data_IF_139602113571
#
_entry.id   IF_139602113571
#
_cell.length_a   1.000
_cell.length_b   1.000
_cell.length_c   1.000
_cell.angle_alpha   90.00
_cell.angle_beta   90.00
_cell.angle_gamma   90.00
#
_symmetry.space_group_name_H-M   'P 1'
#
loop_
_entity.id
_entity.type
_entity.pdbx_description
1 polymer ?
#
# COMPACT_ATOMS: atom_id res chain seq x y z
N UNK A 1 72.99 -29.35 -30.91
CA UNK A 1 71.79 -29.88 -30.80
C UNK A 1 71.15 -29.00 -29.20
N UNK A 2 70.20 -28.23 -29.94
CA UNK A 2 69.37 -27.06 -29.15
C UNK A 2 68.04 -27.28 -29.20
N UNK A 3 67.25 -27.78 -28.48
CA UNK A 3 65.52 -27.78 -29.07
C UNK A 3 65.05 -26.25 -28.04
N UNK A 4 64.98 -25.16 -28.46
CA UNK A 4 63.90 -24.56 -28.05
C UNK A 4 62.32 -24.60 -27.98
N UNK A 5 61.53 -25.31 -26.79
CA UNK A 5 60.53 -25.42 -27.04
C UNK A 5 59.80 -24.03 -26.57
N UNK A 6 59.00 -23.89 -27.45
CA UNK A 6 57.93 -22.49 -27.53
C UNK A 6 56.78 -23.06 -26.59
N UNK A 7 56.21 -22.70 -25.47
CA UNK A 7 55.02 -22.67 -24.70
C UNK A 7 54.24 -21.57 -25.00
N UNK A 8 53.31 -21.99 -25.89
CA UNK A 8 52.44 -20.90 -26.06
C UNK A 8 50.94 -21.19 -24.75
N UNK A 9 50.81 -20.26 -24.31
CA UNK A 9 49.68 -19.70 -23.27
C UNK A 9 48.30 -19.15 -23.99
N UNK A 10 47.98 -20.06 -24.07
CA UNK A 10 46.77 -19.70 -24.60
C UNK A 10 45.63 -19.24 -23.17
N UNK A 11 45.67 -18.37 -23.66
CA UNK A 11 44.66 -17.46 -22.80
C UNK A 11 43.06 -17.52 -22.79
N UNK A 12 42.45 -18.60 -22.20
CA UNK A 12 40.88 -18.38 -22.40
C UNK A 12 40.32 -16.99 -22.05
N UNK A 13 39.69 -16.27 -23.10
CA UNK A 13 38.94 -15.01 -22.43
C UNK A 13 37.67 -15.71 -22.29
N UNK A 14 36.83 -16.48 -20.94
CA UNK A 14 36.04 -16.24 -20.55
C UNK A 14 34.64 -15.06 -20.80
N UNK A 15 34.35 -14.96 -21.88
CA UNK A 15 33.63 -13.98 -22.13
C UNK A 15 32.18 -14.11 -20.90
N UNK A 16 32.22 -13.86 -20.18
CA UNK A 16 31.12 -13.09 -19.24
C UNK A 16 30.04 -13.42 -20.74
N UNK A 17 28.89 -14.24 -20.44
CA UNK A 17 27.79 -13.25 -20.53
C UNK A 17 26.78 -12.70 -20.08
N UNK A 18 26.89 -11.28 -20.25
CA UNK A 18 25.99 -11.06 -19.83
C UNK A 18 24.56 -11.49 -19.85
N UNK A 19 23.73 -12.42 -19.09
CA UNK A 19 22.35 -12.90 -19.11
C UNK A 19 21.46 -11.36 -19.22
N UNK A 20 20.98 -11.09 -20.41
CA UNK A 20 20.17 -9.89 -20.68
C UNK A 20 18.80 -10.22 -19.89
N UNK A 21 18.73 -9.23 -18.88
CA UNK A 21 17.14 -9.52 -17.97
C UNK A 21 16.58 -9.16 -18.93
N UNK A 22 15.17 -10.18 -18.24
CA UNK A 22 13.75 -9.67 -19.36
C UNK A 22 13.17 -8.23 -19.24
N UNK A 23 12.97 -7.98 -20.01
CA UNK A 23 11.87 -6.56 -20.30
C UNK A 23 10.44 -7.55 -19.85
N UNK A 24 9.99 -8.87 -20.06
CA UNK A 24 8.88 -9.43 -19.05
C UNK A 24 9.30 -11.02 -19.28
N UNK A 25 9.09 -10.74 -17.88
CA UNK A 25 8.79 -12.12 -16.92
C UNK A 25 7.73 -12.78 -16.68
N UNK A 26 7.58 -13.77 -16.52
CA UNK A 26 6.46 -15.00 -16.37
C UNK A 26 6.55 -15.74 -15.34
N UNK A 27 5.29 -15.92 -14.43
CA UNK A 27 5.32 -16.96 -13.40
C UNK A 27 3.75 -17.92 -13.66
N UNK A 28 4.47 -18.88 -12.99
CA UNK A 28 2.78 -19.90 -13.21
C UNK A 28 2.61 -21.15 -12.12
N UNK A 29 1.78 -21.68 -11.66
CA UNK A 29 2.10 -22.44 -10.75
C UNK A 29 2.68 -23.34 -10.95
N UNK A 30 2.82 -23.90 -12.29
CA UNK A 30 3.41 -25.69 -12.93
C UNK A 30 5.11 -25.20 -13.47
N UNK A 31 5.32 -23.60 -13.21
CA UNK A 31 6.63 -23.23 -13.31
C UNK A 31 7.50 -23.79 -12.46
N UNK A 32 8.90 -23.67 -12.86
CA UNK A 32 10.04 -23.99 -11.83
C UNK A 32 10.97 -22.93 -11.84
N UNK A 33 11.66 -22.39 -10.48
CA UNK A 33 12.51 -21.12 -10.21
C UNK A 33 14.28 -21.22 -10.89
N UNK A 34 14.61 -22.70 -11.31
CA UNK A 34 15.15 -22.62 -12.44
C UNK A 34 15.44 -22.28 -13.99
N UNK A 35 14.05 -21.98 -13.81
CA UNK A 35 13.47 -21.24 -15.95
C UNK A 35 14.12 -20.02 -15.78
N UNK A 36 14.51 -19.50 -17.11
CA UNK A 36 14.72 -18.57 -17.12
C UNK A 36 13.36 -17.11 -17.26
N UNK A 37 12.48 -17.71 -16.69
CA UNK A 37 11.30 -16.43 -16.36
C UNK A 37 10.45 -16.36 -17.81
N UNK A 38 10.61 -17.13 -18.52
CA UNK A 38 10.41 -16.70 -20.07
C UNK A 38 8.60 -16.71 -20.42
N UNK A 39 7.79 -16.86 -21.28
CA UNK A 39 6.48 -17.33 -21.16
C UNK A 39 6.59 -18.93 -21.42
N UNK A 40 7.32 -19.28 -22.30
CA UNK A 40 7.69 -20.57 -22.37
C UNK A 40 8.33 -21.48 -21.65
N UNK A 41 9.11 -21.34 -20.43
CA UNK A 41 9.92 -21.16 -19.25
C UNK A 41 9.23 -20.43 -18.14
N UNK A 42 8.18 -20.56 -17.51
CA UNK A 42 7.78 -19.70 -16.67
C UNK A 42 8.58 -19.73 -15.24
N UNK A 43 8.80 -18.90 -14.46
CA UNK A 43 9.50 -19.37 -13.15
C UNK A 43 8.26 -20.03 -11.97
N UNK A 44 8.21 -20.61 -10.69
CA UNK A 44 7.59 -20.59 -10.17
C UNK A 44 6.94 -19.60 -9.16
N UNK A 45 8.05 -18.59 -8.72
CA UNK A 45 7.30 -17.35 -7.92
C UNK A 45 8.12 -16.46 -8.08
N UNK A 46 7.11 -15.32 -7.43
CA UNK A 46 7.33 -13.99 -8.22
C UNK A 46 8.84 -13.13 -7.81
N UNK A 47 9.48 -13.98 -6.67
CA UNK A 47 10.63 -13.68 -5.74
C UNK A 47 11.65 -14.21 -6.88
N UNK A 48 11.43 -14.92 -7.79
CA UNK A 48 13.02 -15.83 -8.52
C UNK A 48 12.52 -14.87 -9.96
N UNK A 49 11.48 -14.56 -10.40
CA UNK A 49 11.17 -13.83 -11.60
C UNK A 49 11.72 -12.28 -10.97
N UNK A 50 11.42 -11.53 -10.07
CA UNK A 50 11.95 -10.36 -9.81
C UNK A 50 14.03 -10.25 -10.25
N UNK A 51 14.02 -11.32 -9.37
CA UNK A 51 15.76 -11.31 -10.00
C UNK A 51 15.99 -11.32 -11.29
N UNK A 52 15.61 -11.84 -12.47
CA UNK A 52 15.79 -11.68 -13.89
C UNK A 52 15.13 -10.37 -14.48
N UNK A 53 14.67 -9.84 -14.03
CA UNK A 53 13.24 -8.89 -14.68
C UNK A 53 14.40 -7.55 -14.48
N UNK A 54 14.67 -6.75 -15.53
CA UNK A 54 14.77 -5.49 -16.04
C UNK A 54 14.13 -3.97 -15.10
N UNK A 55 15.08 -3.45 -13.79
CA UNK A 55 14.55 -1.95 -14.05
C UNK A 55 13.50 -1.82 -15.46
N UNK A 56 11.58 -1.20 -14.82
CA UNK A 56 10.99 -0.59 -15.82
C UNK A 56 10.36 -2.01 -16.38
N UNK A 57 10.52 -3.09 -16.04
CA UNK A 57 9.80 -4.71 -16.86
C UNK A 57 8.78 -4.91 -16.25
N UNK A 58 8.01 -6.00 -16.87
CA UNK A 58 6.61 -6.53 -16.32
C UNK A 58 7.21 -7.85 -16.00
N UNK A 59 5.81 -7.97 -14.62
CA UNK A 59 6.11 -9.57 -14.14
C UNK A 59 4.75 -10.07 -14.54
N UNK A 60 4.68 -11.93 -15.08
CA UNK A 60 3.09 -11.60 -15.82
C UNK A 60 3.00 -12.80 -14.87
N UNK A 61 1.59 -13.18 -14.32
CA UNK A 61 1.22 -14.49 -13.53
C UNK A 61 0.07 -15.15 -14.40
N UNK A 62 0.58 -16.55 -14.74
CA UNK A 62 -0.05 -17.32 -16.64
C UNK A 62 -1.11 -17.80 -16.18
N UNK A 63 -1.00 -17.89 -14.86
CA UNK A 63 -2.51 -19.07 -14.23
C UNK A 63 -2.55 -18.30 -12.98
N UNK A 64 -4.17 -19.01 -12.70
CA UNK A 64 -4.68 -18.98 -11.45
C UNK A 64 -4.21 -19.51 -10.24
N UNK A 65 -3.33 -18.84 -9.06
CA UNK A 65 -2.95 -19.99 -8.19
C UNK A 65 -2.21 -18.89 -7.07
N UNK A 66 -1.41 -19.71 -6.01
CA UNK A 66 -0.87 -18.80 -4.86
C UNK A 66 0.79 -18.65 -5.30
N UNK A 67 1.34 -17.74 -5.18
CA UNK A 67 2.47 -17.69 -5.82
C UNK A 67 3.43 -17.12 -4.70
N UNK A 68 2.65 -16.77 -3.18
CA UNK A 68 3.96 -16.52 -2.28
C UNK A 68 4.40 -14.98 -1.64
N UNK A 69 4.86 -15.00 -0.41
CA UNK A 69 5.24 -13.35 -0.42
C UNK A 69 6.49 -13.15 -1.19
N UNK A 70 6.95 -11.85 -1.94
CA UNK A 70 8.12 -11.64 -2.28
C UNK A 70 8.25 -10.05 -2.21
N UNK A 71 9.47 -9.46 -2.96
CA UNK A 71 9.92 -8.35 -2.81
C UNK A 71 10.49 -7.72 -3.56
N UNK A 72 9.91 -6.56 -3.91
CA UNK A 72 10.32 -5.39 -5.15
C UNK A 72 11.27 -4.26 -4.48
N UNK A 73 12.83 -4.36 -5.37
CA UNK A 73 13.63 -3.65 -4.98
C UNK A 73 14.25 -2.71 -6.16
N UNK A 74 13.28 -2.78 -7.34
CA UNK A 74 13.63 -2.19 -8.26
C UNK A 74 12.01 -1.39 -9.22
N UNK A 75 12.09 -0.49 -9.93
CA UNK A 75 10.70 -0.14 -10.90
C UNK A 75 10.39 -1.90 -11.50
N UNK A 76 9.31 -2.20 -11.41
CA UNK A 76 8.84 -3.26 -12.10
C UNK A 76 7.03 -3.20 -12.17
N UNK A 77 6.17 -3.82 -13.15
CA UNK A 77 4.85 -3.80 -12.69
C UNK A 77 4.82 -5.52 -12.54
N UNK A 78 3.57 -5.51 -11.17
CA UNK A 78 3.32 -7.38 -11.45
C UNK A 78 1.84 -7.57 -11.38
N UNK A 79 1.34 -8.06 -11.92
CA UNK A 79 -0.03 -8.55 -12.22
C UNK A 79 -0.46 -9.74 -13.00
N UNK A 80 -1.26 -10.74 -12.72
CA UNK A 80 -1.61 -11.74 -13.35
C UNK A 80 -2.69 -11.06 -14.64
N UNK A 81 -2.29 -11.90 -15.65
CA UNK A 81 -3.44 -12.00 -16.68
C UNK A 81 -4.71 -11.60 -16.56
N UNK A 82 -5.87 -11.20 -17.12
CA UNK A 82 -6.92 -10.78 -17.09
C UNK A 82 -7.95 -11.86 -16.49
N UNK A 83 -8.77 -11.83 -15.71
CA UNK A 83 -9.39 -13.04 -15.29
C UNK A 83 -8.80 -14.30 -14.24
N UNK A 84 -7.36 -14.08 -14.51
CA UNK A 84 -6.37 -14.98 -13.49
C UNK A 84 -6.44 -14.67 -11.58
N UNK A 85 -6.38 -15.55 -11.08
CA UNK A 85 -6.01 -15.05 -9.71
C UNK A 85 -4.62 -15.25 -9.31
N UNK A 86 -3.72 -14.18 -8.36
CA UNK A 86 -2.89 -14.08 -7.80
C UNK A 86 -3.06 -14.17 -6.86
N UNK A 87 -2.56 -14.92 -5.93
CA UNK A 87 -3.16 -14.75 -4.06
C UNK A 87 -1.42 -15.17 -3.86
N UNK A 88 -1.15 -14.66 -2.60
CA UNK A 88 -0.44 -14.54 -1.74
C UNK A 88 -0.80 -15.21 0.03
N UNK A 89 -0.29 -15.95 0.86
CA UNK A 89 -0.62 -16.29 1.94
C UNK A 89 0.64 -15.86 2.86
N UNK A 90 0.88 -14.96 3.30
CA UNK A 90 1.66 -14.67 4.39
C UNK A 90 1.43 -15.08 5.38
N UNK A 91 2.65 -15.85 6.32
CA UNK A 91 2.35 -16.78 7.28
C UNK A 91 3.59 -16.07 8.37
N UNK A 92 4.78 -15.78 7.94
CA UNK A 92 5.96 -15.41 8.53
C UNK A 92 6.71 -14.12 8.25
N UNK A 93 5.82 -13.47 7.12
CA UNK A 93 6.75 -11.97 6.95
C UNK A 93 5.39 -10.96 6.73
N UNK A 94 5.60 -9.95 5.97
CA UNK A 94 5.04 -9.25 4.95
C UNK A 94 4.70 -9.67 3.86
N UNK A 95 3.15 -9.53 3.02
CA UNK A 95 2.99 -10.01 1.74
C UNK A 95 3.74 -9.53 0.80
N UNK A 96 3.84 -8.24 0.32
CA UNK A 96 4.93 -7.18 -0.23
C UNK A 96 5.46 -6.45 0.07
N UNK A 97 6.88 -6.43 0.32
CA UNK A 97 8.05 -5.17 0.47
C UNK A 97 7.77 -4.86 -0.40
N UNK A 98 8.17 -3.12 -0.72
CA UNK A 98 8.54 -2.50 -1.51
C UNK A 98 9.22 -1.30 -1.21
N UNK A 99 10.80 -1.90 -1.83
CA UNK A 99 11.81 -0.97 -1.22
C UNK A 99 12.96 -0.95 -2.23
N UNK A 100 12.13 0.40 -3.01
CA UNK A 100 13.02 0.49 -4.51
C UNK A 100 13.83 1.95 -4.32
N UNK A 101 14.27 2.17 -5.47
CA UNK A 101 15.24 2.95 -5.80
C UNK A 101 14.30 4.58 -5.80
N UNK A 102 14.74 5.67 -5.08
CA UNK A 102 13.83 6.91 -4.75
C UNK A 102 13.11 7.46 -6.15
N UNK A 103 13.83 7.04 -7.41
CA UNK A 103 13.24 7.07 -8.31
C UNK A 103 12.35 6.26 -9.46
N UNK A 104 12.25 5.09 -8.62
CA UNK A 104 11.85 3.90 -9.24
C UNK A 104 10.03 3.78 -8.91
N UNK A 105 8.87 3.45 -10.30
CA UNK A 105 7.75 3.70 -9.96
C UNK A 105 7.38 1.91 -9.83
N UNK A 106 6.54 1.64 -9.22
CA UNK A 106 6.21 -0.02 -9.24
C UNK A 106 4.41 0.19 -9.17
N UNK A 107 4.03 -0.92 -9.93
CA UNK A 107 3.04 -0.90 -9.92
C UNK A 107 2.64 -2.74 -9.43
N UNK A 108 1.23 -2.38 -8.50
CA UNK A 108 0.38 -3.85 -8.42
C UNK A 108 -0.85 -3.76 -8.70
N UNK A 109 -1.09 -4.61 -9.61
CA UNK A 109 -2.60 -4.84 -10.15
C UNK A 109 -2.67 -6.63 -10.26
N UNK A 110 -4.40 -6.18 -9.44
CA UNK A 110 -4.94 -7.76 -9.56
C UNK A 110 -4.50 -8.42 -8.39
N UNK A 111 -3.62 -7.88 -7.99
CA UNK A 111 -3.14 -9.24 -6.46
C UNK A 111 -4.12 -9.17 -5.62
N UNK A 112 -3.97 -10.74 -4.80
CA UNK A 112 -4.64 -11.34 -3.60
C UNK A 112 -4.03 -11.16 -2.82
N UNK A 113 -4.14 -11.04 -1.69
CA UNK A 113 -3.71 -11.24 -0.68
C UNK A 113 -4.46 -11.47 0.81
N UNK A 114 -3.81 -12.85 1.49
CA UNK A 114 -4.93 -13.17 2.46
C UNK A 114 -3.46 -13.51 3.95
N UNK A 115 -4.05 -12.62 5.03
CA UNK A 115 -3.19 -12.77 6.12
C UNK A 115 -3.61 -13.83 6.93
N UNK A 116 -4.66 -14.62 6.94
CA UNK A 116 -4.87 -15.77 7.67
C UNK A 116 -3.67 -16.69 8.11
N UNK A 117 -3.69 -16.79 9.83
CA UNK A 117 -2.09 -17.75 9.96
C UNK A 117 -1.25 -17.42 10.33
N UNK A 118 -0.72 -15.77 10.13
CA UNK A 118 0.19 -14.76 10.99
C UNK A 118 -0.25 -14.09 12.10
N UNK A 119 0.87 -13.49 12.61
CA UNK A 119 0.66 -12.30 13.64
C UNK A 119 1.23 -11.06 13.66
N UNK A 120 0.54 -9.84 13.56
CA UNK A 120 0.94 -8.78 13.28
C UNK A 120 1.72 -8.46 11.83
N UNK A 121 0.82 -9.42 10.75
CA UNK A 121 1.35 -9.51 9.40
C UNK A 121 0.97 -8.24 8.44
N UNK A 122 2.14 -7.33 8.17
CA UNK A 122 1.55 -6.09 6.77
C UNK A 122 1.32 -6.73 5.25
N UNK A 123 0.12 -6.37 4.75
CA UNK A 123 -0.19 -6.97 3.52
C UNK A 123 1.10 -6.45 2.51
N UNK A 124 1.23 -4.90 2.27
CA UNK A 124 2.05 -4.36 1.02
C UNK A 124 2.59 -3.27 2.53
N UNK A 125 3.83 -3.26 2.36
CA UNK A 125 4.56 -2.34 2.77
C UNK A 125 5.48 -1.84 1.88
N UNK A 126 5.20 -0.21 1.42
CA UNK A 126 6.12 0.51 0.61
C UNK A 126 7.18 1.33 1.37
N UNK A 127 8.43 1.13 1.67
CA UNK A 127 9.15 1.52 2.31
C UNK A 127 10.07 2.24 1.50
N UNK A 128 10.11 2.23 0.22
CA UNK A 128 10.69 3.27 -0.68
C UNK A 128 10.61 2.51 -2.19
N UNK A 129 10.84 3.98 -2.62
CA UNK A 129 10.01 4.46 -4.01
C UNK A 129 9.97 5.67 -4.79
N UNK A 130 9.52 6.25 -5.99
CA UNK A 130 9.04 7.51 -6.59
C UNK A 130 7.52 7.47 -6.42
N UNK A 131 6.71 6.39 -6.60
CA UNK A 131 5.50 6.09 -6.30
C UNK A 131 5.38 4.38 -6.53
N UNK A 132 4.56 3.39 -5.56
CA UNK A 132 3.49 2.44 -5.69
C UNK A 132 2.07 2.78 -6.11
N UNK A 133 2.04 2.24 -7.30
CA UNK A 133 0.43 2.53 -7.45
C UNK A 133 0.18 0.95 -6.97
N UNK A 134 -0.89 0.48 -6.46
CA UNK A 134 -1.64 -0.30 -6.04
C UNK A 134 -3.41 -0.40 -6.78
N UNK A 135 -3.65 -0.95 -7.82
CA UNK A 135 -4.53 -1.19 -8.40
C UNK A 135 -5.81 -2.58 -8.38
N UNK A 136 -6.63 -2.35 -8.06
CA UNK A 136 -7.51 -3.83 -8.23
C UNK A 136 -7.26 -4.59 -7.54
N UNK A 137 -6.66 -4.41 -6.07
CA UNK A 137 -6.12 -5.35 -5.54
C UNK A 137 -7.08 -6.02 -4.35
N UNK A 138 -7.09 -7.11 -3.49
CA UNK A 138 -8.06 -7.41 -2.23
C UNK A 138 -7.06 -8.27 -1.35
N UNK A 139 -7.19 -7.29 -0.45
CA UNK A 139 -6.45 -7.88 1.12
C UNK A 139 -7.38 -8.13 1.93
N UNK A 140 -7.24 -9.01 2.42
CA UNK A 140 -8.15 -9.54 3.27
C UNK A 140 -7.46 -10.20 4.82
N UNK A 141 -8.11 -10.17 5.42
CA UNK A 141 -7.74 -11.13 7.15
C UNK A 141 -6.35 -10.47 7.30
N UNK A 142 -5.46 -9.22 7.33
CA UNK A 142 -4.61 -9.22 7.33
C UNK A 142 -4.41 -8.61 9.60
N UNK A 143 -3.54 -9.53 10.27
CA UNK A 143 -3.71 -9.50 11.64
C UNK A 143 -3.03 -8.03 12.24
N UNK A 144 -2.18 -7.46 11.31
CA UNK A 144 -1.56 -5.88 11.17
C UNK A 144 -2.19 -5.04 9.76
N UNK A 145 -1.39 -4.51 9.31
CA UNK A 145 -2.14 -3.25 8.70
C UNK A 145 -2.24 -4.09 7.39
N UNK A 146 -3.19 -3.74 6.26
CA UNK A 146 -3.72 -4.27 4.69
C UNK A 146 -2.59 -3.67 3.57
N UNK A 147 -2.37 -2.15 3.92
CA UNK A 147 -1.39 -1.41 2.98
C UNK A 147 -0.59 -0.32 4.45
N UNK A 148 0.43 -0.25 4.32
CA UNK A 148 1.48 0.53 5.27
C UNK A 148 2.22 0.82 4.13
N UNK A 149 2.55 3.09 4.55
CA UNK A 149 3.25 3.48 3.61
C UNK A 149 4.00 4.38 4.43
N UNK A 150 5.24 4.07 4.76
CA UNK A 150 6.29 4.70 5.51
C UNK A 150 7.42 5.12 5.02
N UNK A 151 7.34 5.43 3.58
CA UNK A 151 8.32 6.08 2.40
C UNK A 151 8.12 7.61 1.83
N UNK A 152 9.10 8.46 1.48
CA UNK A 152 9.29 9.38 1.18
C UNK A 152 8.35 9.53 -0.24
N UNK A 153 7.81 8.54 -0.91
CA UNK A 153 7.31 8.15 -1.76
C UNK A 153 5.36 8.76 -2.25
N UNK A 154 5.18 8.42 -3.48
CA UNK A 154 3.47 8.57 -3.25
C UNK A 154 2.76 7.27 -3.51
N UNK A 155 2.13 6.76 -2.53
CA UNK A 155 1.29 5.77 -2.25
C UNK A 155 -0.17 6.31 -3.28
N UNK A 156 -0.62 5.28 -4.26
CA UNK A 156 -1.06 5.64 -5.35
C UNK A 156 -2.31 4.18 -4.69
N UNK A 157 -3.54 4.28 -4.16
CA UNK A 157 -4.63 3.41 -4.00
C UNK A 157 -5.69 3.83 -5.06
N UNK A 158 -6.23 2.78 -5.29
CA UNK A 158 -7.52 3.32 -6.68
C UNK A 158 -7.95 0.79 -6.89
N UNK A 159 -9.73 1.32 -6.79
CA UNK A 159 -10.16 0.33 -6.89
C UNK A 159 -9.74 -1.08 -5.87
N UNK A 160 -9.43 -1.11 -4.87
CA UNK A 160 -8.95 -1.78 -4.07
C UNK A 160 -9.73 -2.63 -2.87
N UNK A 161 -9.98 -3.18 -2.63
CA UNK A 161 -10.86 -3.80 -1.35
C UNK A 161 -9.41 -4.11 -0.29
N UNK A 162 -9.91 -3.81 1.27
CA UNK A 162 -8.80 -4.10 2.67
C UNK A 162 -9.95 -4.49 3.76
N UNK A 163 -9.87 -5.51 4.05
CA UNK A 163 -11.33 -5.69 4.63
C UNK A 163 -10.73 -7.11 5.84
N UNK A 164 -11.53 -7.11 6.72
CA UNK A 164 -10.79 -7.76 8.12
C UNK A 164 -9.49 -8.07 8.55
N UNK A 165 -9.29 -6.76 8.61
CA UNK A 165 -8.03 -6.50 9.22
C UNK A 165 -7.30 -5.33 10.16
N UNK A 166 -6.61 -5.36 10.54
CA UNK A 166 -6.37 -4.26 11.55
C UNK A 166 -6.54 -3.17 11.52
N UNK A 167 -5.52 -3.15 10.57
CA UNK A 167 -5.58 -1.09 9.76
C UNK A 167 -5.98 -1.76 8.03
N UNK A 168 -6.90 -1.10 7.48
CA UNK A 168 -7.23 -0.85 6.58
C UNK A 168 -5.56 -0.66 5.21
N UNK A 169 -5.48 0.83 5.27
CA UNK A 169 -4.76 1.51 5.27
C UNK A 169 -3.76 2.48 6.14
N UNK A 170 -2.80 2.79 5.93
CA UNK A 170 -1.50 3.45 7.11
C UNK A 170 -0.77 4.49 6.52
N UNK A 171 -0.75 5.58 6.81
CA UNK A 171 -0.13 6.88 5.67
C UNK A 171 0.73 7.27 7.06
N UNK A 172 2.00 7.00 6.95
CA UNK A 172 3.21 7.81 8.49
C UNK A 172 3.01 6.76 9.15
N UNK A 173 3.97 6.77 10.27
CA UNK A 173 3.80 6.53 11.65
C UNK A 173 5.40 6.84 12.09
N UNK A 174 6.04 8.28 11.64
CA UNK A 174 7.41 8.76 11.74
C UNK A 174 7.74 9.66 12.93
N UNK A 175 8.73 9.85 13.16
CA UNK A 175 9.10 10.85 14.45
C UNK A 175 9.88 11.75 13.66
N UNK A 176 10.31 12.62 14.47
CA UNK A 176 11.38 14.12 13.87
C UNK A 176 12.61 13.65 13.12
N UNK A 177 12.53 14.11 12.01
CA UNK A 177 13.42 13.79 11.28
C UNK A 177 13.10 12.38 9.70
N UNK A 178 12.20 12.19 10.30
CA UNK A 178 11.04 10.96 9.02
C UNK A 178 10.75 11.97 8.09
N UNK A 179 10.33 11.25 6.82
CA UNK A 179 9.80 11.65 5.50
C UNK A 179 8.49 12.24 6.08
N UNK A 180 8.28 13.26 5.10
CA UNK A 180 6.85 13.19 5.20
C UNK A 180 5.93 12.26 4.04
N UNK A 181 4.95 11.06 4.79
CA UNK A 181 4.26 10.66 3.74
C UNK A 181 3.29 10.62 3.11
N UNK A 182 3.08 10.40 1.43
CA UNK A 182 2.11 10.97 0.59
C UNK A 182 1.24 9.34 0.19
N UNK A 183 -0.39 9.83 0.14
CA UNK A 183 -1.06 9.38 -0.10
C UNK A 183 -2.07 9.86 -1.22
N UNK A 184 -2.66 8.80 -2.08
CA UNK A 184 -4.12 8.89 -2.66
C UNK A 184 -4.90 7.62 -2.71
N UNK A 185 -6.14 7.70 -1.64
CA UNK A 185 -6.80 6.32 -2.08
C UNK A 185 -8.14 7.13 -2.31
N UNK A 186 -8.46 6.33 -3.72
CA UNK A 186 -9.97 6.61 -4.81
C UNK A 186 -10.71 5.08 -5.18
N UNK A 187 -12.16 5.21 -5.21
CA UNK A 187 -12.54 4.43 -5.84
C UNK A 187 -13.08 3.42 -5.20
N UNK A 188 -11.87 2.53 -3.48
CA UNK A 188 -12.05 1.80 -2.66
C UNK A 188 -12.38 1.47 -1.94
N UNK A 189 -12.16 0.41 -0.98
CA UNK A 189 -13.19 0.01 0.17
C UNK A 189 -12.57 -0.74 1.14
N UNK A 190 -12.56 0.10 2.35
CA UNK A 190 -11.68 -0.12 3.57
C UNK A 190 -13.14 -0.74 5.06
N UNK A 191 -13.06 -2.04 4.79
CA UNK A 191 -14.51 -2.14 5.25
C UNK A 191 -14.04 -3.49 6.46
N UNK A 192 -15.03 -3.77 7.59
CA UNK A 192 -14.56 -4.79 8.79
C UNK A 192 -13.27 -4.89 9.44
N UNK A 193 -12.07 -3.45 9.13
CA UNK A 193 -11.27 -3.64 9.93
C UNK A 193 -11.02 -2.88 11.68
N UNK A 194 -10.29 -3.07 12.47
CA UNK A 194 -10.41 -1.95 13.32
C UNK A 194 -10.21 -0.76 12.87
N UNK A 195 -9.33 0.06 11.96
CA UNK A 195 -9.53 1.27 11.16
C UNK A 195 -9.09 1.07 10.00
N UNK A 196 -10.06 2.03 9.12
CA UNK A 196 -10.71 1.79 7.71
C UNK A 196 -9.16 2.92 6.88
N UNK A 197 -8.80 3.76 7.55
CA UNK A 197 -7.49 4.58 6.75
C UNK A 197 -7.08 5.36 8.04
N UNK A 198 -5.90 5.31 8.54
CA UNK A 198 -5.30 5.87 9.44
C UNK A 198 -4.00 6.89 9.17
N UNK A 199 -3.63 7.94 9.17
CA UNK A 199 -3.27 8.71 8.99
C UNK A 199 -2.06 9.38 10.00
N UNK A 200 -0.98 9.04 9.77
CA UNK A 200 -0.07 9.57 11.51
C UNK A 200 1.37 10.79 10.91
N UNK A 201 0.97 11.06 12.14
CA UNK A 201 2.22 12.35 12.46
C UNK A 201 2.68 12.77 10.98
N UNK A 202 3.16 12.48 10.34
CA UNK A 202 4.01 12.88 8.94
C UNK A 202 3.00 12.46 7.49
N UNK A 203 2.27 11.85 7.87
CA UNK A 203 0.92 11.19 6.77
C UNK A 203 0.37 12.60 5.73
N UNK A 204 -0.23 12.41 4.60
CA UNK A 204 -0.84 13.60 4.15
C UNK A 204 -1.59 12.18 3.17
N UNK A 205 -3.05 12.59 3.27
CA UNK A 205 -3.67 11.47 2.34
C UNK A 205 -5.03 12.62 1.91
N UNK A 206 -4.74 12.12 0.03
CA UNK A 206 -6.32 12.41 -0.26
C UNK A 206 -7.03 11.42 -0.16
N UNK A 207 -8.48 11.03 0.27
CA UNK A 207 -9.25 10.25 0.15
C UNK A 207 -10.10 11.09 -0.17
N UNK A 208 -10.80 10.09 -1.66
CA UNK A 208 -12.01 10.26 -2.70
C UNK A 208 -12.95 9.25 -3.12
N UNK A 209 -14.31 9.23 -3.41
CA UNK A 209 -14.79 7.97 -4.00
C UNK A 209 -14.68 6.49 -2.94
N UNK A 210 -14.86 6.80 -1.70
CA UNK A 210 -14.29 5.92 -1.21
C UNK A 210 -15.02 5.18 -0.21
N UNK A 211 -15.39 4.09 0.37
CA UNK A 211 -16.32 3.55 1.25
C UNK A 211 -15.41 3.03 2.87
N UNK A 212 -15.72 3.34 4.03
CA UNK A 212 -14.93 3.20 4.84
C UNK A 212 -15.92 2.31 5.72
N UNK A 213 -16.37 1.41 6.59
CA UNK A 213 -17.21 0.70 6.30
C UNK A 213 -17.40 -0.48 7.55
N UNK A 214 -18.16 -0.72 8.16
CA UNK A 214 -18.14 -1.26 9.40
C UNK A 214 -16.81 -1.58 10.20
N UNK A 215 -16.33 -0.50 10.32
CA UNK A 215 -14.90 -0.98 11.07
C UNK A 215 -15.08 -0.51 12.66
N UNK A 216 -14.65 -1.28 13.39
CA UNK A 216 -15.14 -1.68 14.96
C UNK A 216 -14.52 -0.50 15.76
N UNK A 217 -13.87 0.25 15.13
CA UNK A 217 -12.97 1.39 15.66
C UNK A 217 -13.13 2.88 14.75
N UNK A 218 -12.28 3.28 13.79
CA UNK A 218 -12.67 4.46 13.06
C UNK A 218 -12.57 4.31 11.39
N UNK A 219 -13.82 4.78 10.90
CA UNK A 219 -13.42 5.19 9.50
C UNK A 219 -12.19 5.58 9.11
N UNK A 220 -12.34 6.91 9.48
CA UNK A 220 -11.42 7.40 9.07
C UNK A 220 -10.54 8.55 10.10
N UNK A 221 -9.38 7.76 10.89
CA UNK A 221 -8.21 8.48 11.60
C UNK A 221 -7.22 9.56 11.76
N UNK A 222 -7.04 10.09 12.11
CA UNK A 222 -5.61 11.38 11.58
C UNK A 222 -5.18 11.82 13.13
N UNK A 223 -4.39 11.35 13.50
CA UNK A 223 -3.27 11.77 14.86
C UNK A 223 -2.21 12.18 13.92
N UNK A 224 -1.55 12.91 15.05
CA UNK A 224 -0.59 13.68 15.51
C UNK A 224 0.16 13.91 16.84
N UNK A 225 0.84 12.64 17.28
CA UNK A 225 1.05 12.50 18.99
C UNK A 225 2.62 13.41 19.43
N UNK A 226 3.20 13.86 18.12
CA UNK A 226 4.57 14.52 18.16
C UNK A 226 4.87 15.78 17.76
N UNK A 227 5.85 16.46 18.56
CA UNK A 227 5.79 17.83 18.65
C UNK A 227 6.31 17.86 17.39
N UNK A 228 6.26 19.36 16.35
CA UNK A 228 6.13 20.24 15.24
C UNK A 228 5.48 19.27 14.05
N UNK A 229 5.37 17.78 14.14
CA UNK A 229 4.49 16.84 12.70
C UNK A 229 3.23 17.33 12.70
N UNK A 230 2.65 16.87 11.69
CA UNK A 230 1.45 17.40 10.98
C UNK A 230 0.91 15.87 9.65
N UNK A 231 0.26 15.52 10.46
CA UNK A 231 -1.21 14.66 9.81
C UNK A 231 -2.34 15.56 9.12
N UNK A 232 -2.18 15.09 8.11
CA UNK A 232 -3.49 15.93 7.05
C UNK A 232 -3.84 15.24 6.13
N UNK A 233 -5.23 15.07 6.39
CA UNK A 233 -6.01 14.70 5.88
C UNK A 233 -7.08 15.56 4.26
N UNK A 234 -7.55 15.31 3.48
CA UNK A 234 -8.83 15.92 2.58
C UNK A 234 -10.05 14.59 2.56
N UNK A 235 -10.82 14.42 2.84
CA UNK A 235 -11.73 13.62 2.23
C UNK A 235 -12.84 13.91 1.18
N UNK A 236 -12.91 13.64 0.18
CA UNK A 236 -13.87 13.72 -0.55
C UNK A 236 -15.36 13.10 -0.99
N UNK A 237 -16.77 12.87 -0.77
CA UNK A 237 -17.27 12.15 -1.78
C UNK A 237 -17.36 10.73 -1.43
N UNK A 238 -17.21 10.79 0.03
CA UNK A 238 -16.53 9.32 0.43
C UNK A 238 -17.64 8.86 1.27
N UNK A 239 -18.13 7.77 1.82
CA UNK A 239 -19.04 7.15 2.84
C UNK A 239 -18.51 6.49 3.83
N UNK A 240 -18.73 6.88 4.90
CA UNK A 240 -18.18 6.87 6.44
C UNK A 240 -19.21 6.40 7.26
N UNK A 241 -19.49 4.66 7.41
CA UNK A 241 -20.74 4.23 8.10
C UNK A 241 -20.73 2.80 8.87
N UNK A 242 -21.46 2.86 10.04
CA UNK A 242 -21.46 1.57 11.01
C UNK A 242 -20.14 1.27 11.29
N UNK A 243 -19.48 2.51 11.66
CA UNK A 243 -17.98 2.56 12.16
C UNK A 243 -18.13 3.00 13.42
N UNK A 244 -16.86 2.58 14.68
CA UNK A 244 -17.40 3.42 15.93
C UNK A 244 -17.49 4.72 16.15
N UNK A 245 -16.30 5.28 15.19
CA UNK A 245 -15.99 6.78 15.02
C UNK A 245 -16.44 6.69 13.17
N UNK A 246 -17.26 7.66 12.50
CA UNK A 246 -16.52 8.25 11.26
C UNK A 246 -15.99 8.85 10.69
N UNK A 247 -14.99 10.24 11.37
CA UNK A 247 -14.15 11.01 11.51
C UNK A 247 -13.60 10.99 12.64
N UNK A 248 -12.06 10.73 13.02
CA UNK A 248 -11.33 11.01 14.59
C UNK A 248 -10.21 11.95 14.07
N UNK A 249 -10.03 12.71 14.55
CA UNK A 249 -8.66 13.41 14.91
C UNK A 249 -8.06 13.42 16.14
N UNK A 250 -6.85 13.10 16.34
CA UNK A 250 -6.82 13.72 17.73
C UNK A 250 -4.94 14.42 17.89
N UNK A 251 -4.67 15.07 18.60
CA UNK A 251 -3.50 15.41 18.56
C UNK A 251 -2.88 16.25 19.92
N UNK A 252 -1.78 15.00 20.74
CA UNK A 252 -1.04 15.79 22.13
C UNK A 252 -0.18 17.13 21.64
N UNK A 253 0.71 17.04 20.86
CA UNK A 253 1.59 18.18 20.77
C UNK A 253 1.74 18.54 19.30
N UNK A 254 1.19 17.81 18.09
CA UNK A 254 1.31 18.09 17.06
C UNK A 254 0.02 18.79 16.29
N UNK A 255 0.15 17.95 15.06
CA UNK A 255 -1.24 19.07 14.42
C UNK A 255 -2.13 18.01 13.64
N UNK A 256 -3.07 17.45 13.64
CA UNK A 256 -3.82 16.55 13.51
C UNK A 256 -5.38 17.11 12.64
N UNK A 257 -5.02 17.72 11.23
CA UNK A 257 -5.75 18.23 10.32
C UNK A 257 -7.23 17.09 9.14
N UNK A 258 -8.42 17.22 9.58
CA UNK A 258 -9.11 16.67 8.96
C UNK A 258 -10.06 17.84 7.61
N UNK A 259 -9.75 17.39 6.66
CA UNK A 259 -10.70 18.36 5.67
C UNK A 259 -12.13 17.65 4.69
N UNK A 260 -12.98 17.80 5.22
CA UNK A 260 -14.55 16.91 4.86
C UNK A 260 -15.23 17.72 3.75
N UNK A 261 -15.60 17.08 2.77
CA UNK A 261 -16.73 17.20 1.90
C UNK A 261 -17.31 16.45 1.23
N UNK A 262 -18.86 16.35 0.78
CA UNK A 262 -19.44 16.13 0.12
C UNK A 262 -19.53 14.68 0.60
N UNK A 263 -19.25 14.53 1.69
CA UNK A 263 -19.10 12.81 2.83
C UNK A 263 -20.39 12.56 3.27
N UNK A 264 -21.17 11.01 3.14
CA UNK A 264 -21.95 10.89 4.23
C UNK A 264 -21.30 10.11 5.04
N UNK A 265 -21.28 10.31 6.67
CA UNK A 265 -21.46 10.19 8.13
C UNK A 265 -22.25 10.23 8.51
N UNK A 266 -22.51 8.31 8.30
CA UNK A 266 -23.82 8.14 8.77
C UNK A 266 -24.03 6.36 9.58
N UNK A 267 -24.68 6.48 10.70
CA UNK A 267 -24.69 4.88 11.54
C UNK A 267 -23.73 4.23 12.17
N UNK A 268 -22.90 5.65 12.41
CA UNK A 268 -21.72 5.46 13.41
C UNK A 268 -22.17 5.84 14.88
N UNK A 269 -21.10 4.91 15.55
CA UNK A 269 -21.72 5.24 17.09
C UNK A 269 -21.15 6.64 17.57
N UNK A 270 -20.36 7.52 16.92
CA UNK A 270 -19.91 9.10 16.85
C UNK A 270 -19.71 9.37 15.30
N UNK A 271 -20.16 9.96 15.01
CA UNK A 271 -20.25 10.64 13.41
C UNK A 271 -18.64 11.58 13.37
N UNK A 272 -18.48 12.66 13.79
CA UNK A 272 -17.18 13.66 13.88
C UNK A 272 -16.96 13.36 15.40
N UNK A 273 -15.48 12.97 15.87
CA UNK A 273 -14.92 13.42 17.52
C UNK A 273 -13.51 13.87 16.78
N UNK A 274 -13.23 14.92 17.55
CA UNK A 274 -12.35 16.09 18.00
C UNK A 274 -11.58 15.60 19.17
N UNK A 275 -9.90 14.89 19.61
CA UNK A 275 -9.69 15.04 20.48
C UNK A 275 -8.58 16.27 21.00
N UNK A 276 -9.14 17.52 21.29
CA UNK A 276 -7.86 18.61 21.08
C UNK A 276 -8.05 19.42 20.07
N UNK A 277 -9.23 20.13 19.85
CA UNK A 277 -9.69 20.85 18.26
C UNK A 277 -9.02 22.10 17.48
N UNK A 278 -8.22 22.36 19.07
CA UNK A 278 -7.12 23.38 18.75
C UNK A 278 -6.13 22.43 17.41
N UNK A 279 -5.33 21.74 18.55
CA UNK A 279 -4.46 20.94 17.68
C UNK A 279 -5.04 20.02 16.01
N UNK A 280 -6.18 19.26 16.72
CA UNK A 280 -6.61 18.07 15.66
C UNK A 280 -7.91 19.04 15.19
N UNK A 281 -7.97 19.95 14.40
CA UNK A 281 -9.92 20.07 13.52
C UNK A 281 -10.06 19.04 12.91
N UNK A 282 -11.10 19.12 12.59
CA UNK A 282 -12.13 18.84 11.19
C UNK A 282 -13.28 19.75 10.40
N UNK A 283 -12.75 20.22 9.90
CA UNK A 283 -12.91 21.43 8.56
C UNK A 283 -14.15 20.67 7.77
N UNK A 284 -14.96 21.38 7.67
CA UNK A 284 -16.16 20.73 6.88
C UNK A 284 -17.03 22.01 5.76
N UNK A 285 -16.82 21.68 3.93
CA UNK A 285 -17.25 22.90 3.18
C UNK A 285 -18.97 22.68 3.78
N UNK A 286 -19.33 22.25 4.83
CA UNK A 286 -20.74 22.59 4.84
C UNK A 286 -21.59 21.89 3.67
N UNK A 287 -21.20 20.73 3.77
CA UNK A 287 -22.10 19.78 2.41
C UNK A 287 -21.55 18.83 2.58
N UNK A 288 -21.68 18.30 3.82
CA UNK A 288 -21.52 16.85 4.53
C UNK A 288 -23.03 16.29 5.06
N UNK A 289 -23.37 14.93 4.63
CA UNK A 289 -24.21 14.67 5.35
C UNK A 289 -23.57 13.90 6.85
N UNK A 290 -24.13 14.65 7.88
CA UNK A 290 -23.66 14.14 9.29
C UNK A 290 -25.23 13.91 9.89
N UNK A 291 -25.88 12.63 9.86
CA UNK A 291 -27.11 12.37 10.51
C UNK A 291 -27.34 10.59 10.60
N UNK A 292 -28.26 10.10 11.43
CA UNK A 292 -28.07 8.85 11.83
C UNK A 292 -27.00 8.27 12.45
N UNK A 293 -25.95 8.54 13.01
CA UNK A 293 -25.29 8.36 14.47
C UNK A 293 -25.98 8.64 15.48
N UNK A 294 -25.45 7.61 16.52
CA UNK A 294 -25.99 7.89 17.89
C UNK A 294 -25.80 9.06 18.30
N UNK A 295 -24.18 9.53 18.00
CA UNK A 295 -23.74 10.87 18.24
C UNK A 295 -23.58 11.17 16.88
N UNK A 296 -24.21 12.50 16.40
CA UNK A 296 -23.61 13.14 15.14
C UNK A 296 -22.07 13.43 15.38
N UNK A 297 -21.82 14.00 16.63
CA UNK A 297 -20.64 14.75 16.89
C UNK A 297 -21.00 16.82 16.45
N UNK A 298 -19.80 17.12 16.40
CA UNK A 298 -19.50 18.36 15.36
C UNK A 298 -18.36 18.55 14.90
N UNK A 299 -18.21 19.56 13.52
CA UNK A 299 -17.26 19.83 12.77
C UNK A 299 -16.78 20.92 14.09
N UNK A 300 -15.54 20.74 13.72
CA UNK A 300 -14.74 22.38 14.11
C UNK A 300 -14.67 23.39 13.89
N UNK A 301 -14.80 23.73 12.85
CA UNK A 301 -14.61 24.50 11.80
C UNK A 301 -15.06 24.89 10.58
N UNK A 302 -15.10 25.81 9.64
CA UNK A 302 -15.14 25.89 8.50
C UNK A 302 -14.06 25.53 7.90
N UNK A 303 -14.36 25.51 5.71
CA UNK A 303 -13.62 26.48 5.15
C UNK A 303 -14.40 26.30 3.73
N UNK A 304 -13.92 27.20 2.97
CA UNK A 304 -14.18 28.27 1.44
C UNK A 304 -13.49 27.40 0.50
N UNK A 305 -14.78 27.09 -0.23
CA UNK A 305 -13.98 27.04 -1.83
C UNK A 305 -13.08 27.64 -2.25
N UNK A 306 -12.48 28.08 -3.06
CA UNK A 306 -11.39 28.86 -3.40
C UNK A 306 -11.27 29.02 -4.81
#
# INVERSE_FOLDING_TARGET
MNHRVLFVLCTFLVGGYALAQNTRSAVSIHGNDANPCTVPSPCRTFAKAITVTNSGGEIIALDSGGYGPFTIDRAVSVRPIPGAYAGLAPSSSDGIGVYAGVNDDVILRGITINGLGGSNLTGITFGSGRTLTIQNCSIDRMTGTGISDVSAGMLVVSDTAVTNSYTGVQVGNGNVGDPTVFATISGSRMDHNSFGVAVYQTGRATVTNTVLSHNSGTGLEVLSQVPTLAADVVIERSTLSDNAYGLYAAAGDGTATIRASNCTISHNTTGVSSNNAQLAPILSRQNNTLQGNATNGTFTATFSAD
#
